data_IF_728166088301
#
_entry.id   IF_728166088301
#
_cell.length_a   1.000
_cell.length_b   1.000
_cell.length_c   1.000
_cell.angle_alpha   90.00
_cell.angle_beta   90.00
_cell.angle_gamma   90.00
#
_symmetry.space_group_name_H-M   'P 1'
#
loop_
_entity.id
_entity.type
_entity.pdbx_description
1 polymer ?
#
# COMPACT_ATOMS: atom_id res chain seq x y z
N UNK A 1 -38.88 33.13 -22.08
CA UNK A 1 -37.97 32.50 -22.65
C UNK A 1 -37.15 32.13 -21.10
N UNK A 2 -37.22 32.11 -20.20
CA UNK A 2 -36.19 32.04 -18.99
C UNK A 2 -34.89 31.83 -18.48
N UNK A 3 -33.94 32.42 -19.52
CA UNK A 3 -32.59 32.57 -19.47
C UNK A 3 -31.92 32.38 -17.82
N UNK A 4 -33.05 32.60 -16.89
CA UNK A 4 -32.35 32.92 -15.41
C UNK A 4 -32.33 31.34 -14.49
N UNK A 5 -33.47 30.08 -14.89
CA UNK A 5 -33.52 29.23 -14.54
C UNK A 5 -32.70 28.30 -14.98
N UNK A 6 -31.76 28.07 -16.05
CA UNK A 6 -30.57 27.67 -16.67
C UNK A 6 -29.79 27.69 -15.91
N UNK A 7 -29.20 29.00 -15.53
CA UNK A 7 -28.03 29.12 -14.72
C UNK A 7 -27.90 28.57 -13.87
N UNK A 8 -29.20 28.81 -12.91
CA UNK A 8 -29.46 28.16 -11.43
C UNK A 8 -29.35 26.57 -11.02
N UNK A 9 -29.70 26.29 -12.27
CA UNK A 9 -29.97 24.65 -12.53
C UNK A 9 -28.79 23.66 -12.51
N UNK A 10 -27.86 24.61 -14.13
CA UNK A 10 -26.76 23.86 -14.26
C UNK A 10 -25.38 24.19 -12.90
N UNK A 11 -25.61 25.56 -12.18
CA UNK A 11 -24.55 25.56 -10.43
C UNK A 11 -24.82 24.50 -9.78
N UNK A 12 -26.18 23.89 -9.62
CA UNK A 12 -26.86 22.87 -8.89
C UNK A 12 -26.64 21.94 -9.14
N UNK A 13 -26.41 21.21 -10.08
CA UNK A 13 -26.15 19.98 -10.86
C UNK A 13 -24.76 20.20 -10.31
N UNK A 14 -23.78 20.92 -10.53
CA UNK A 14 -22.42 20.37 -10.62
C UNK A 14 -22.70 20.26 -9.01
N UNK A 15 -22.84 21.14 -8.31
CA UNK A 15 -22.75 20.88 -6.47
C UNK A 15 -23.18 19.86 -6.57
N UNK A 16 -24.18 19.26 -6.91
CA UNK A 16 -24.80 17.90 -6.57
C UNK A 16 -23.98 16.83 -7.04
N UNK A 17 -22.90 16.77 -8.06
CA UNK A 17 -22.05 15.61 -8.38
C UNK A 17 -20.83 16.15 -7.76
N UNK A 18 -20.26 17.20 -7.31
CA UNK A 18 -18.85 17.68 -6.85
C UNK A 18 -18.78 16.44 -5.38
N UNK A 19 -19.41 15.92 -4.37
CA UNK A 19 -19.56 14.73 -3.48
C UNK A 19 -19.10 13.31 -4.11
N UNK A 20 -19.84 13.31 -5.01
CA UNK A 20 -19.65 11.85 -6.02
C UNK A 20 -18.10 11.86 -7.04
N UNK A 21 -17.85 12.99 -7.68
CA UNK A 21 -16.84 12.85 -8.05
C UNK A 21 -15.45 13.08 -7.06
N UNK A 22 -16.00 13.82 -5.85
CA UNK A 22 -14.47 13.65 -4.44
C UNK A 22 -14.52 11.95 -3.78
N UNK A 23 -16.05 11.04 -3.85
CA UNK A 23 -15.72 9.87 -3.52
C UNK A 23 -14.67 8.77 -4.50
N UNK A 24 -14.59 9.33 -6.08
CA UNK A 24 -14.43 8.39 -7.44
C UNK A 24 -12.68 9.07 -7.12
N UNK A 25 -12.53 10.13 -6.32
CA UNK A 25 -10.94 10.42 -6.66
C UNK A 25 -10.29 9.87 -5.53
N UNK A 26 -11.17 9.98 -4.66
CA UNK A 26 -10.75 9.07 -3.44
C UNK A 26 -10.42 7.70 -3.39
N UNK A 27 -11.29 7.00 -4.18
CA UNK A 27 -11.83 5.54 -4.19
C UNK A 27 -9.95 5.11 -5.29
N UNK A 28 -10.05 6.17 -6.45
CA UNK A 28 -8.80 6.36 -7.33
C UNK A 28 -7.42 6.08 -6.61
N UNK A 29 -7.55 7.44 -5.37
CA UNK A 29 -5.98 7.60 -5.05
C UNK A 29 -5.74 6.51 -3.93
N UNK A 30 -7.06 5.70 -3.20
CA UNK A 30 -6.66 4.48 -2.34
C UNK A 30 -6.07 3.17 -3.27
N UNK A 31 -6.56 3.16 -4.68
CA UNK A 31 -6.04 1.93 -4.83
C UNK A 31 -4.59 2.13 -5.57
N UNK A 32 -4.19 2.89 -6.09
CA UNK A 32 -3.14 3.73 -5.83
C UNK A 32 -1.90 3.50 -5.04
N UNK A 33 -2.20 4.08 -3.67
CA UNK A 33 -2.09 3.56 -2.49
C UNK A 33 -1.79 2.15 -1.86
N UNK A 34 -2.93 1.03 -2.49
CA UNK A 34 -2.68 0.03 -2.19
C UNK A 34 -2.03 -0.65 -2.94
N UNK A 35 -1.69 -0.44 -4.06
CA UNK A 35 -1.15 -0.79 -5.14
C UNK A 35 0.45 -0.54 -4.69
N UNK A 36 0.70 0.60 -4.46
CA UNK A 36 2.35 0.52 -4.09
C UNK A 36 2.48 -0.22 -2.55
N UNK A 37 1.66 0.20 -2.35
CA UNK A 37 1.99 -1.25 -0.66
C UNK A 37 2.16 -2.42 -1.04
N UNK A 38 1.80 -3.03 -1.88
CA UNK A 38 1.94 -4.57 -2.32
C UNK A 38 3.38 -4.60 -3.02
N UNK A 39 3.58 -3.78 -3.71
CA UNK A 39 5.13 -3.57 -4.27
C UNK A 39 6.24 -3.09 -3.81
N UNK A 40 6.13 -2.54 -2.11
CA UNK A 40 7.07 -2.03 -1.74
C UNK A 40 7.10 -3.60 -0.71
N UNK A 41 6.09 -4.07 -0.49
CA UNK A 41 5.88 -5.05 0.50
C UNK A 41 6.45 -6.75 -0.07
N UNK A 42 6.31 -7.04 -1.42
CA UNK A 42 6.71 -7.88 -2.20
C UNK A 42 8.23 -8.04 -2.12
N UNK A 43 8.68 -6.27 -2.70
CA UNK A 43 10.05 -6.31 -2.46
C UNK A 43 11.39 -5.77 -1.54
N UNK A 44 10.41 -5.80 -0.59
CA UNK A 44 10.67 -6.15 1.01
C UNK A 44 10.90 -7.50 0.96
N UNK A 45 9.95 -8.59 0.73
CA UNK A 45 9.81 -9.57 1.53
C UNK A 45 10.95 -10.49 0.61
N UNK A 46 10.95 -10.35 -0.59
CA UNK A 46 12.09 -11.11 -1.77
C UNK A 46 13.17 -10.82 -1.07
N UNK A 47 13.91 -9.69 -0.73
CA UNK A 47 15.08 -9.23 -0.25
C UNK A 47 15.68 -9.82 1.25
N UNK A 48 14.40 -9.99 2.22
CA UNK A 48 14.73 -10.83 3.00
C UNK A 48 15.04 -12.21 3.05
N UNK A 49 14.03 -12.82 2.12
CA UNK A 49 14.29 -14.47 1.73
C UNK A 49 15.67 -14.37 0.45
N UNK A 50 15.92 -13.34 0.21
CA UNK A 50 17.57 -13.62 -0.63
C UNK A 50 18.73 -13.70 0.88
N UNK A 51 18.44 -12.84 1.46
CA UNK A 51 19.24 -12.64 2.59
C UNK A 51 19.26 -13.84 3.15
N UNK A 52 18.46 -14.92 3.47
CA UNK A 52 18.16 -15.93 4.11
C UNK A 52 19.55 -17.38 3.10
N UNK A 53 19.25 -17.04 1.59
CA UNK A 53 19.99 -17.82 1.39
C UNK A 53 21.53 -17.05 0.99
N UNK A 54 21.77 -16.01 1.31
CA UNK A 54 22.99 -15.08 1.43
C UNK A 54 23.59 -15.27 2.83
N UNK A 55 22.83 -16.02 4.11
CA UNK A 55 23.67 -16.24 5.17
C UNK A 55 23.85 -14.82 5.89
N UNK A 56 22.92 -13.98 5.41
CA UNK A 56 23.05 -12.29 5.82
C UNK A 56 21.54 -12.30 7.11
N UNK A 57 21.14 -10.86 7.14
CA UNK A 57 20.17 -10.44 7.84
C UNK A 57 18.89 -10.58 7.33
N UNK A 58 17.60 -11.25 7.23
CA UNK A 58 16.40 -10.80 6.63
C UNK A 58 15.73 -9.30 6.82
N UNK A 59 15.85 -9.05 8.36
CA UNK A 59 15.05 -8.22 8.79
C UNK A 59 15.38 -6.52 8.55
N UNK A 60 17.46 -6.89 8.10
CA UNK A 60 17.88 -5.69 7.92
C UNK A 60 17.58 -5.32 6.59
N UNK A 61 17.88 -6.38 5.45
CA UNK A 61 17.99 -6.63 3.76
C UNK A 61 16.48 -6.28 3.82
N UNK A 62 15.19 -6.83 4.34
CA UNK A 62 14.09 -6.65 4.43
C UNK A 62 13.59 -4.79 4.40
N UNK A 63 14.11 -4.56 5.41
CA UNK A 63 13.83 -3.11 6.11
C UNK A 63 14.76 -1.96 4.77
N UNK A 64 15.88 -2.50 4.41
CA UNK A 64 16.64 -1.45 3.47
C UNK A 64 15.80 -1.68 2.23
N UNK A 65 15.07 -2.25 1.90
CA UNK A 65 14.27 -2.47 0.55
C UNK A 65 13.15 -1.42 0.61
N UNK A 66 12.95 -1.03 1.79
CA UNK A 66 11.92 0.22 2.14
C UNK A 66 12.31 1.35 1.89
N UNK A 67 12.25 2.52 1.12
CA UNK A 67 12.72 4.14 1.07
C UNK A 67 11.89 4.12 2.35
N UNK A 68 12.80 5.23 2.96
CA UNK A 68 12.58 6.61 3.16
C UNK A 68 12.08 6.30 5.05
N UNK A 69 11.28 7.60 5.14
CA UNK A 69 11.05 7.24 6.39
C UNK A 69 9.62 6.23 6.45
N UNK A 70 8.81 5.51 5.81
CA UNK A 70 8.25 4.55 6.18
C UNK A 70 8.55 3.22 6.71
N UNK A 71 10.17 3.49 7.09
CA UNK A 71 10.55 2.04 7.74
C UNK A 71 10.20 2.06 9.08
N UNK A 72 9.05 3.23 9.90
CA UNK A 72 8.69 2.54 11.00
C UNK A 72 7.32 1.87 11.26
N UNK A 73 6.59 2.22 9.40
CA UNK A 73 4.93 1.70 9.37
C UNK A 73 5.33 0.31 8.78
N UNK A 74 6.40 -0.42 8.97
CA UNK A 74 6.95 -1.53 7.89
C UNK A 74 6.97 -2.90 9.73
N UNK A 75 6.23 -3.72 9.55
CA UNK A 75 6.58 -4.85 10.26
C UNK A 75 6.83 -6.26 9.32
N UNK A 76 8.06 -6.62 9.94
CA UNK A 76 8.58 -7.75 9.14
C UNK A 76 8.46 -8.95 10.25
N UNK A 77 7.68 -10.07 9.64
CA UNK A 77 8.14 -11.17 10.65
C UNK A 77 8.71 -11.92 9.72
N UNK A 78 9.33 -12.89 10.38
CA UNK A 78 10.14 -14.21 9.54
C UNK A 78 10.22 -15.27 10.12
N UNK A 79 9.54 -16.54 9.72
CA UNK A 79 9.50 -18.07 10.32
C UNK A 79 9.91 -18.99 9.36
N UNK A 80 10.95 -19.26 10.19
CA UNK A 80 12.22 -20.29 9.24
C UNK A 80 12.57 -19.95 7.94
N UNK A 81 12.17 -20.36 6.37
CA UNK A 81 12.85 -19.69 5.25
C UNK A 81 11.44 -18.72 4.97
N UNK A 82 10.56 -18.24 5.59
CA UNK A 82 9.14 -17.82 5.28
C UNK A 82 9.64 -16.11 6.05
N UNK A 83 9.25 -15.03 4.64
CA UNK A 83 9.63 -13.47 5.34
C UNK A 83 8.21 -13.10 4.74
N UNK A 84 7.62 -12.69 5.70
CA UNK A 84 6.26 -11.64 5.34
C UNK A 84 6.75 -10.13 5.83
N UNK A 85 6.01 -9.17 5.01
CA UNK A 85 6.08 -8.11 5.27
C UNK A 85 5.04 -7.07 5.03
N UNK A 86 4.26 -6.74 5.87
CA UNK A 86 3.06 -5.89 5.90
C UNK A 86 3.54 -4.27 6.30
N UNK A 87 3.02 -3.64 5.03
CA UNK A 87 3.18 -2.13 4.91
C UNK A 87 1.61 -1.87 5.58
N UNK A 88 1.68 -0.38 6.33
CA UNK A 88 0.82 0.25 6.63
C UNK A 88 0.91 1.19 5.83
N UNK A 89 -0.12 1.75 4.94
CA UNK A 89 -0.29 3.50 4.35
C UNK A 89 -0.87 4.11 5.48
N UNK A 90 -0.05 5.65 5.75
CA UNK A 90 -0.78 6.16 6.04
C UNK A 90 -1.79 6.98 5.41
N UNK A 91 -2.82 6.48 5.95
CA UNK A 91 -4.17 7.01 5.09
C UNK A 91 -4.67 8.51 6.31
N UNK A 92 -5.73 9.76 5.62
CA UNK A 92 -5.75 10.95 6.13
C UNK A 92 -7.13 10.20 6.95
N UNK A 93 -7.93 9.16 7.50
CA UNK A 93 -8.67 8.60 8.29
C UNK A 93 -7.90 7.42 8.59
N UNK A 94 -8.39 7.08 10.22
CA UNK A 94 -7.89 5.93 10.57
C UNK A 94 -8.71 4.70 9.76
N UNK A 95 -10.17 4.42 9.54
CA UNK A 95 -11.21 3.84 8.85
C UNK A 95 -10.33 3.48 7.57
N UNK A 96 -10.00 3.99 6.46
CA UNK A 96 -9.12 3.97 5.41
C UNK A 96 -7.95 3.57 5.03
N UNK A 97 -7.12 3.93 6.14
CA UNK A 97 -5.53 3.14 6.13
C UNK A 97 -6.03 1.36 6.96
N UNK A 98 -6.87 1.09 7.70
CA UNK A 98 -7.13 -0.30 7.51
C UNK A 98 -7.39 -0.93 6.25
N UNK A 99 -8.34 -0.71 5.95
CA UNK A 99 -8.41 -1.20 4.22
C UNK A 99 -7.11 -1.24 3.59
N UNK A 100 -6.20 -0.32 3.87
CA UNK A 100 -5.14 -0.46 2.96
C UNK A 100 -3.70 -1.01 3.07
N UNK A 101 -4.35 -2.15 4.76
CA UNK A 101 -2.72 -2.49 4.82
C UNK A 101 -2.59 -3.65 3.73
N UNK A 102 -1.30 -3.58 3.16
CA UNK A 102 -0.51 -4.56 2.19
C UNK A 102 0.10 -5.41 2.47
N UNK A 103 0.04 -6.87 2.55
CA UNK A 103 0.38 -7.93 2.50
C UNK A 103 1.54 -8.89 1.86
N UNK A 104 2.52 -8.98 1.90
CA UNK A 104 3.33 -9.88 1.28
C UNK A 104 4.18 -10.82 1.68
N UNK A 105 4.43 -12.14 1.11
CA UNK A 105 5.07 -13.28 1.77
C UNK A 105 6.08 -14.01 0.85
N UNK A 106 7.45 -13.99 0.92
CA UNK A 106 8.51 -14.64 0.32
C UNK A 106 9.18 -15.71 1.14
N UNK A 107 9.17 -16.85 -0.36
CA UNK A 107 9.71 -18.33 0.73
C UNK A 107 10.96 -18.51 0.17
N UNK A 108 12.28 -18.99 0.76
CA UNK A 108 13.41 -18.59 0.26
C UNK A 108 14.07 -20.40 0.00
N UNK A 109 12.87 -20.90 0.13
CA UNK A 109 12.96 -22.12 -0.75
C UNK A 109 13.25 -23.29 0.29
N UNK A 110 13.81 -24.46 -0.18
CA UNK A 110 14.15 -25.46 0.44
C UNK A 110 15.95 -25.21 0.87
N UNK A 111 16.37 -25.41 1.91
CA UNK A 111 17.57 -25.50 2.48
C UNK A 111 18.64 -26.47 1.72
N UNK A 112 19.49 -26.25 0.33
CA UNK A 112 20.34 -26.58 0.00
C UNK A 112 21.77 -27.62 0.90
N UNK A 113 20.83 -28.88 1.07
CA UNK A 113 21.62 -30.07 2.30
C UNK A 113 22.67 -30.13 0.97
N UNK A 114 24.02 -29.27 1.89
CA UNK A 114 25.30 -29.99 1.71
C UNK A 114 26.07 -31.35 2.04
#
# INVERSE_FOLDING_TARGET
>A
MSVRDDRGQASIELVAILPLALVVVLAIAQVLAAGGARELAATAAAAGAAALIQGGDPEAEARAAVPGRDRDDVDVRIRGRRVTVRVRPRAVAGPVADLLVAEATADAGEAAVR
#
